data_IF_491587041605
#
_entry.id   IF_491587041605
#
_cell.length_a   1.000
_cell.length_b   1.000
_cell.length_c   1.000
_cell.angle_alpha   90.00
_cell.angle_beta   90.00
_cell.angle_gamma   90.00
#
_symmetry.space_group_name_H-M   'P 1'
#
loop_
_entity.id
_entity.type
_entity.pdbx_description
1 polymer ?
#
# COMPACT_ATOMS: atom_id res chain seq x y z
N UNK A 1 -13.83 -26.39 15.81
CA UNK A 1 -14.08 -25.28 14.25
C UNK A 1 -12.17 -25.71 13.60
N UNK A 2 -12.05 -26.48 12.12
CA UNK A 2 -12.81 -26.15 11.36
C UNK A 2 -12.52 -27.67 10.63
N UNK A 3 -13.36 -28.66 10.21
CA UNK A 3 -13.58 -29.53 10.37
C UNK A 3 -13.73 -30.08 8.29
N UNK A 4 -13.57 -28.45 7.66
CA UNK A 4 -13.67 -28.13 6.83
C UNK A 4 -12.88 -28.23 5.25
N UNK A 5 -11.36 -28.12 5.50
CA UNK A 5 -10.25 -27.79 4.95
C UNK A 5 -9.79 -29.67 4.55
N UNK A 6 -10.45 -30.40 5.19
CA UNK A 6 -9.76 -31.88 4.71
C UNK A 6 -10.82 -32.41 3.56
N UNK A 7 -11.94 -31.91 3.56
CA UNK A 7 -12.79 -32.34 2.43
C UNK A 7 -12.74 -31.70 0.90
N UNK A 8 -11.99 -30.65 1.13
CA UNK A 8 -12.24 -29.82 -0.36
C UNK A 8 -10.48 -30.44 -1.22
N UNK A 9 -9.72 -31.22 -0.06
CA UNK A 9 -8.53 -31.92 -0.70
C UNK A 9 -9.14 -33.21 -1.14
N UNK A 10 -10.25 -33.68 -0.88
CA UNK A 10 -10.72 -35.56 -1.66
C UNK A 10 -11.79 -35.16 -2.79
N UNK A 11 -12.36 -33.83 -2.51
CA UNK A 11 -12.82 -33.56 -3.72
C UNK A 11 -12.17 -33.08 -5.38
N UNK A 12 -10.79 -32.46 -5.23
CA UNK A 12 -10.17 -32.18 -5.67
C UNK A 12 -9.31 -33.84 -6.84
N UNK A 13 -9.50 -34.94 -5.97
CA UNK A 13 -8.81 -35.89 -6.40
C UNK A 13 -10.05 -36.94 -7.38
N UNK A 14 -11.00 -36.66 -6.74
CA UNK A 14 -12.05 -37.46 -7.82
C UNK A 14 -12.79 -36.91 -9.08
N UNK A 15 -11.86 -35.55 -9.43
CA UNK A 15 -12.13 -35.00 -11.26
C UNK A 15 -11.48 -35.26 -11.92
N UNK A 16 -10.66 -36.12 -12.02
CA UNK A 16 -9.87 -36.51 -12.65
C UNK A 16 -10.14 -37.79 -14.03
N UNK A 17 -11.23 -38.51 -13.94
CA UNK A 17 -11.58 -39.76 -14.29
C UNK A 17 -12.59 -38.95 -15.82
N UNK A 18 -12.79 -38.06 -15.48
CA UNK A 18 -13.49 -37.43 -17.11
C UNK A 18 -13.02 -36.54 -17.66
N UNK A 19 -12.03 -36.08 -18.20
CA UNK A 19 -11.35 -35.16 -19.24
C UNK A 19 -10.93 -35.91 -20.41
N UNK A 20 -12.13 -37.14 -21.05
CA UNK A 20 -12.32 -37.02 -22.27
C UNK A 20 -13.69 -36.49 -22.70
N UNK A 21 -13.47 -35.91 -23.88
CA UNK A 21 -13.87 -34.56 -24.79
C UNK A 21 -14.60 -33.33 -24.34
N UNK A 22 -13.67 -32.38 -24.28
CA UNK A 22 -13.97 -31.10 -24.47
C UNK A 22 -13.50 -30.61 -26.04
N UNK A 23 -13.87 -30.40 -27.43
CA UNK A 23 -13.08 -29.85 -28.00
C UNK A 23 -13.13 -27.96 -27.65
N UNK A 24 -11.95 -27.97 -27.16
CA UNK A 24 -11.18 -26.08 -27.55
C UNK A 24 -10.04 -26.25 -28.28
N UNK A 25 -9.52 -25.09 -29.16
CA UNK A 25 -8.50 -25.19 -29.57
C UNK A 25 -6.81 -25.05 -29.40
N UNK A 26 -6.68 -25.63 -28.04
CA UNK A 26 -5.76 -25.30 -27.34
C UNK A 26 -4.74 -26.30 -27.47
N UNK A 27 -3.43 -26.31 -27.81
CA UNK A 27 -2.09 -27.25 -28.14
C UNK A 27 -2.35 -27.86 -27.26
N UNK A 28 -2.26 -29.71 -27.43
CA UNK A 28 -1.94 -30.51 -26.70
C UNK A 28 -0.50 -30.55 -26.23
N UNK A 29 -0.53 -30.31 -24.92
CA UNK A 29 0.98 -30.71 -24.30
C UNK A 29 1.96 -31.91 -24.79
N UNK A 30 2.71 -32.21 -25.85
CA UNK A 30 3.58 -33.11 -26.13
C UNK A 30 4.49 -33.53 -25.29
N UNK A 31 4.36 -33.86 -23.82
CA UNK A 31 5.00 -34.46 -22.71
C UNK A 31 5.80 -35.51 -23.12
N UNK A 32 5.89 -36.45 -24.33
CA UNK A 32 7.10 -37.80 -24.75
C UNK A 32 8.28 -36.79 -25.04
N UNK A 33 7.64 -35.36 -25.95
CA UNK A 33 8.71 -34.97 -27.11
C UNK A 33 9.86 -34.10 -25.43
N UNK A 34 9.07 -34.09 -24.72
CA UNK A 34 9.92 -33.19 -23.44
C UNK A 34 10.61 -34.52 -22.34
N UNK A 35 10.52 -35.67 -22.74
CA UNK A 35 11.52 -37.17 -22.19
C UNK A 35 10.50 -37.58 -21.19
N UNK A 36 9.21 -37.36 -20.93
CA UNK A 36 8.17 -37.49 -20.07
C UNK A 36 7.67 -39.20 -20.49
N UNK A 37 7.46 -40.02 -19.08
CA UNK A 37 7.16 -41.61 -19.89
C UNK A 37 5.49 -41.46 -19.81
N UNK A 38 4.96 -40.66 -19.18
CA UNK A 38 3.32 -40.48 -18.74
C UNK A 38 3.61 -38.74 -18.19
N UNK A 39 1.56 -38.31 -18.75
CA UNK A 39 1.43 -37.12 -18.59
C UNK A 39 1.20 -37.15 -16.98
N UNK A 40 0.88 -37.72 -16.38
CA UNK A 40 1.24 -37.63 -14.67
C UNK A 40 2.44 -37.19 -14.27
N UNK A 41 3.61 -37.72 -14.48
CA UNK A 41 5.26 -37.63 -14.50
C UNK A 41 5.83 -36.28 -14.73
N UNK A 42 4.75 -35.72 -15.86
CA UNK A 42 5.10 -34.22 -16.21
C UNK A 42 4.81 -33.29 -15.35
N UNK A 43 3.21 -33.95 -14.95
CA UNK A 43 2.32 -32.58 -14.32
C UNK A 43 3.32 -32.91 -12.60
N UNK A 44 3.34 -33.87 -12.05
CA UNK A 44 4.04 -33.95 -10.80
C UNK A 44 5.14 -32.96 -11.03
N UNK A 45 5.94 -33.16 -12.22
CA UNK A 45 7.69 -32.22 -12.25
C UNK A 45 7.44 -31.19 -12.25
N UNK A 46 6.31 -30.49 -12.80
CA UNK A 46 5.44 -29.02 -13.09
C UNK A 46 5.66 -28.88 -12.07
N UNK A 47 4.70 -29.19 -11.09
CA UNK A 47 4.33 -28.80 -9.92
C UNK A 47 5.40 -28.82 -8.62
N UNK A 48 6.48 -29.60 -8.89
CA UNK A 48 7.86 -29.61 -7.78
C UNK A 48 8.58 -28.57 -8.85
N UNK A 49 8.58 -27.67 -9.69
CA UNK A 49 9.45 -26.53 -10.43
C UNK A 49 8.41 -25.65 -10.09
N UNK A 50 7.23 -25.38 -9.70
CA UNK A 50 6.72 -24.42 -9.45
C UNK A 50 7.50 -23.24 -8.00
N UNK A 51 8.44 -22.31 -8.41
CA UNK A 51 8.39 -21.30 -7.47
C UNK A 51 7.98 -21.05 -6.31
N UNK A 52 8.09 -21.67 -4.72
CA UNK A 52 7.21 -20.87 -3.69
C UNK A 52 6.50 -19.88 -4.23
N UNK A 53 7.19 -19.12 -4.44
CA UNK A 53 6.95 -17.64 -4.51
C UNK A 53 7.67 -16.88 -6.00
N UNK A 54 6.85 -15.63 -6.33
CA UNK A 54 7.62 -15.08 -7.66
C UNK A 54 7.58 -13.47 -6.79
N UNK A 55 7.69 -13.58 -5.83
CA UNK A 55 8.04 -12.45 -5.01
C UNK A 55 9.83 -11.89 -4.95
N UNK A 56 9.58 -10.65 -5.96
CA UNK A 56 11.24 -10.25 -5.85
C UNK A 56 11.17 -9.37 -4.93
N UNK A 57 12.84 -8.74 -4.89
CA UNK A 57 12.75 -7.21 -3.97
C UNK A 57 11.85 -6.16 -4.40
N UNK A 58 11.45 -6.37 -5.44
CA UNK A 58 10.81 -5.04 -5.97
C UNK A 58 8.91 -5.13 -5.87
N UNK A 59 9.08 -6.54 -5.67
CA UNK A 59 7.85 -6.80 -4.69
C UNK A 59 7.24 -6.28 -3.33
N UNK A 60 8.13 -5.47 -2.30
CA UNK A 60 7.86 -5.12 -1.33
C UNK A 60 7.54 -3.58 -1.11
N UNK A 61 8.78 -2.86 -1.97
CA UNK A 61 8.91 -1.22 -2.48
C UNK A 61 9.35 -1.07 -3.85
N UNK A 62 8.07 -0.39 -4.39
CA UNK A 62 8.40 0.27 -5.81
C UNK A 62 9.31 1.79 -5.50
N UNK A 63 10.66 1.27 -5.44
CA UNK A 63 11.84 2.34 -4.85
C UNK A 63 11.68 3.09 -6.53
N UNK A 64 11.42 3.10 -7.32
CA UNK A 64 10.96 4.03 -8.69
C UNK A 64 10.15 4.86 -8.08
N UNK A 65 8.94 4.56 -7.88
CA UNK A 65 8.02 5.77 -7.52
C UNK A 65 8.11 6.48 -6.31
N UNK A 66 8.77 5.77 -5.35
CA UNK A 66 9.38 6.40 -3.87
C UNK A 66 10.35 7.79 -4.35
N UNK A 67 11.39 7.51 -4.87
CA UNK A 67 12.46 8.38 -5.44
C UNK A 67 11.47 9.60 -5.87
N UNK A 68 10.83 9.19 -7.17
CA UNK A 68 9.79 10.32 -7.57
C UNK A 68 9.25 11.34 -6.80
N UNK A 69 8.01 10.81 -5.94
CA UNK A 69 7.51 11.26 -5.09
C UNK A 69 8.69 12.23 -4.54
N UNK A 70 9.73 11.59 -3.83
CA UNK A 70 10.67 12.44 -3.09
C UNK A 70 11.34 13.49 -3.59
N UNK A 71 11.62 13.13 -4.83
CA UNK A 71 12.25 14.17 -5.97
C UNK A 71 11.19 15.48 -6.46
N UNK A 72 9.86 15.32 -5.86
CA UNK A 72 8.83 15.84 -6.66
C UNK A 72 8.46 16.58 -5.25
N UNK A 73 8.57 16.58 -4.03
CA UNK A 73 8.41 17.18 -2.67
C UNK A 73 9.64 17.60 -1.83
N UNK A 74 10.90 17.58 -2.48
CA UNK A 74 12.20 17.76 -2.21
C UNK A 74 12.06 19.22 -0.98
N UNK A 75 11.85 20.23 -1.66
CA UNK A 75 11.95 21.42 -0.46
C UNK A 75 11.09 21.26 0.03
N UNK A 76 9.51 20.88 0.29
CA UNK A 76 8.50 20.97 1.01
C UNK A 76 9.29 20.12 2.23
N UNK A 77 9.97 18.89 1.95
CA UNK A 77 10.39 17.64 2.84
C UNK A 77 11.37 18.31 4.02
N UNK A 78 12.43 18.98 3.26
CA UNK A 78 13.31 19.62 3.59
C UNK A 78 12.82 21.13 4.69
N UNK A 79 12.15 21.85 4.58
CA UNK A 79 11.06 22.67 5.08
C UNK A 79 10.48 22.07 6.17
N UNK A 80 9.96 21.08 6.18
CA UNK A 80 9.26 20.20 7.39
C UNK A 80 10.09 19.89 7.88
N UNK A 81 11.63 19.32 7.68
CA UNK A 81 12.66 18.42 8.38
C UNK A 81 13.10 19.80 9.57
N UNK A 82 12.93 20.97 9.12
CA UNK A 82 13.16 22.17 9.66
C UNK A 82 12.88 21.97 11.13
N UNK A 83 11.60 20.93 11.66
CA UNK A 83 10.77 21.01 12.69
C UNK A 83 11.63 20.12 13.48
N UNK A 84 12.56 19.29 13.00
CA UNK A 84 13.31 18.06 13.96
C UNK A 84 14.17 18.92 14.85
N UNK A 85 14.80 20.41 14.27
CA UNK A 85 15.95 21.09 15.00
C UNK A 85 14.85 22.31 15.99
N UNK A 86 13.63 21.99 16.24
CA UNK A 86 12.73 22.92 17.21
C UNK A 86 12.94 22.02 18.37
N UNK A 87 12.39 22.41 19.84
CA UNK A 87 12.29 21.91 20.44
C UNK A 87 10.48 21.42 20.67
N UNK A 88 10.31 20.12 21.31
CA UNK A 88 9.37 19.72 20.63
C UNK A 88 7.44 20.51 21.07
N UNK A 89 7.69 21.34 21.99
CA UNK A 89 6.82 22.19 22.90
C UNK A 89 6.31 23.49 21.39
N UNK A 90 7.65 23.60 20.28
CA UNK A 90 7.85 24.85 19.53
C UNK A 90 7.08 24.42 18.34
N UNK A 91 7.30 22.97 17.77
CA UNK A 91 7.58 22.80 16.92
C UNK A 91 5.89 22.87 15.92
N UNK A 92 4.68 22.83 17.24
CA UNK A 92 3.36 23.14 16.73
C UNK A 92 3.34 24.86 16.06
N UNK A 93 4.07 25.90 16.66
CA UNK A 93 4.29 27.22 16.55
C UNK A 93 4.72 27.03 15.10
N UNK A 94 6.26 26.62 15.02
CA UNK A 94 7.01 26.45 13.89
C UNK A 94 6.22 25.89 12.58
N UNK A 95 5.25 24.73 13.08
CA UNK A 95 4.58 24.60 11.61
C UNK A 95 3.39 25.22 11.24
N UNK A 96 3.02 26.54 12.03
CA UNK A 96 2.27 27.37 11.72
C UNK A 96 2.35 28.38 11.10
N UNK A 97 3.57 28.99 11.33
CA UNK A 97 4.67 29.58 10.53
C UNK A 97 5.25 29.12 9.15
N UNK A 98 5.93 28.25 8.74
CA UNK A 98 5.53 27.24 7.92
C UNK A 98 5.13 27.18 6.73
N UNK A 99 3.56 26.67 6.95
CA UNK A 99 2.06 26.87 6.35
C UNK A 99 1.66 28.18 5.89
N UNK A 100 2.11 29.35 6.72
CA UNK A 100 1.40 30.86 6.22
C UNK A 100 2.86 30.78 5.05
N UNK A 101 3.63 30.26 5.13
CA UNK A 101 4.70 31.10 4.12
C UNK A 101 4.95 30.12 3.37
N UNK A 102 4.97 28.95 3.32
CA UNK A 102 4.65 27.62 1.98
C UNK A 102 3.91 26.77 2.19
N UNK A 103 2.37 26.83 2.03
CA UNK A 103 1.29 26.71 2.01
C UNK A 103 1.70 24.84 1.16
N UNK A 104 2.22 24.58 0.42
CA UNK A 104 2.71 23.28 -0.56
C UNK A 104 3.58 22.25 1.00
N UNK A 105 4.07 22.72 1.94
CA UNK A 105 4.57 22.09 2.88
C UNK A 105 3.22 21.01 3.70
N UNK A 106 1.96 21.49 3.36
CA UNK A 106 0.55 20.46 3.67
C UNK A 106 0.69 19.08 3.25
N UNK A 107 1.12 19.17 1.79
CA UNK A 107 1.24 18.19 0.62
C UNK A 107 1.95 16.73 1.34
N UNK A 108 2.80 17.28 2.10
CA UNK A 108 3.99 15.93 2.46
C UNK A 108 3.64 15.62 3.64
N UNK A 109 2.14 16.27 4.61
CA UNK A 109 2.43 15.25 5.95
C UNK A 109 1.74 14.25 6.03
N UNK A 110 0.60 14.10 4.75
CA UNK A 110 0.15 12.42 4.14
C UNK A 110 1.36 11.67 4.03
N UNK A 111 2.23 11.65 3.88
CA UNK A 111 3.43 10.86 3.30
C UNK A 111 3.84 10.38 4.78
N UNK A 112 3.85 10.86 5.65
CA UNK A 112 4.78 10.52 7.00
C UNK A 112 3.35 10.03 7.78
N UNK A 113 2.19 9.91 7.91
CA UNK A 113 1.32 9.08 8.97
C UNK A 113 1.36 7.90 8.09
N UNK A 114 1.79 7.47 7.06
CA UNK A 114 1.92 6.05 6.39
C UNK A 114 0.17 5.79 5.57
N UNK A 115 -0.45 6.57 5.71
CA UNK A 115 -1.92 6.83 5.13
C UNK A 115 -1.98 6.88 4.05
N UNK A 116 -2.91 6.18 3.05
CA UNK A 116 -3.22 6.09 1.46
C UNK A 116 -4.09 7.26 1.48
N UNK A 117 -4.23 8.43 1.65
CA UNK A 117 -5.27 9.17 1.41
C UNK A 117 -5.68 9.35 0.10
N UNK A 118 -6.81 9.08 -0.08
CA UNK A 118 -7.89 8.78 -1.50
C UNK A 118 -8.45 10.11 -1.40
N UNK A 119 -8.34 10.44 -3.04
CA UNK A 119 -8.51 11.95 -3.26
C UNK A 119 -8.18 13.37 -2.03
N UNK A 120 -6.85 13.55 -1.40
CA UNK A 120 -6.11 13.96 -0.63
C UNK A 120 -6.95 14.66 0.61
N UNK A 121 -8.23 13.68 1.14
CA UNK A 121 -8.81 13.73 2.01
C UNK A 121 -8.44 12.83 3.09
N UNK A 122 -8.29 13.34 3.90
CA UNK A 122 -8.26 12.11 5.76
C UNK A 122 -9.88 12.31 6.85
N UNK A 123 -10.33 11.21 6.61
CA UNK A 123 -11.27 10.80 7.47
C UNK A 123 -11.05 10.52 8.86
N UNK A 124 -10.72 11.32 9.68
CA UNK A 124 -10.62 11.12 11.21
C UNK A 124 -12.08 11.46 12.28
N UNK A 125 -11.99 9.40 12.88
CA UNK A 125 -13.11 10.13 14.01
C UNK A 125 -12.31 10.74 15.12
N UNK A 126 -13.15 11.54 15.83
CA UNK A 126 -12.80 12.08 17.18
C UNK A 126 -13.72 12.48 18.26
N UNK A 127 -13.12 11.65 19.24
CA UNK A 127 -13.47 11.10 20.35
C UNK A 127 -14.44 12.21 21.84
N UNK A 128 -13.39 13.21 21.20
CA UNK A 128 -13.68 14.42 22.20
C UNK A 128 -15.01 15.03 21.37
N UNK A 129 -14.76 15.02 20.42
CA UNK A 129 -16.28 15.93 19.83
C UNK A 129 -17.63 15.11 18.76
N UNK A 130 -17.03 13.71 19.06
CA UNK A 130 -17.94 12.63 19.00
C UNK A 130 -18.57 12.39 17.23
N UNK A 131 -17.29 13.20 16.56
CA UNK A 131 -17.86 13.23 15.02
C UNK A 131 -16.62 13.17 14.01
N UNK A 132 -16.97 12.75 12.92
CA UNK A 132 -15.84 12.49 11.87
C UNK A 132 -15.24 13.87 11.36
N UNK A 133 -14.01 14.35 11.57
CA UNK A 133 -13.34 15.02 11.29
C UNK A 133 -12.61 15.07 9.29
N UNK A 134 -13.06 15.71 8.33
CA UNK A 134 -12.26 16.06 7.11
C UNK A 134 -11.04 16.53 6.79
N UNK A 135 -9.84 15.88 6.96
CA UNK A 135 -8.48 17.07 7.00
C UNK A 135 -8.39 16.85 5.37
N UNK A 136 -7.96 18.25 4.63
CA UNK A 136 -7.70 18.09 3.78
C UNK A 136 -5.98 18.90 3.32
N UNK A 137 -5.38 17.59 2.61
CA UNK A 137 -3.92 18.01 2.41
C UNK A 137 -3.34 18.99 1.45
N UNK A 138 -4.35 19.82 0.43
CA UNK A 138 -4.16 20.19 -0.41
C UNK A 138 -3.59 21.72 -0.16
N UNK A 139 -2.62 22.30 -0.86
CA UNK A 139 -2.32 24.06 -0.73
C UNK A 139 -3.60 24.71 -0.96
N UNK A 140 -4.05 24.52 -1.29
CA UNK A 140 -5.69 25.66 -1.85
C UNK A 140 -6.21 25.95 -0.64
N UNK A 141 -6.21 24.87 -0.21
CA UNK A 141 -6.93 25.01 1.59
C UNK A 141 -6.53 25.21 2.71
N UNK A 142 -5.46 25.10 2.66
CA UNK A 142 -4.19 26.26 3.63
C UNK A 142 -5.00 28.05 3.97
N UNK A 143 -5.28 28.09 5.10
CA UNK A 143 -5.66 29.38 5.29
C UNK A 143 -5.94 29.53 7.08
N UNK A 144 -5.70 30.87 7.89
CA UNK A 144 -5.72 30.97 9.46
C UNK A 144 -6.93 30.15 9.86
N UNK A 145 -7.60 29.28 9.36
CA UNK A 145 -8.61 28.83 10.10
C UNK A 145 -8.40 27.43 9.95
N UNK A 146 -7.55 26.90 9.05
CA UNK A 146 -7.45 25.83 8.96
C UNK A 146 -6.17 25.04 9.77
N UNK A 147 -5.08 25.94 9.36
CA UNK A 147 -3.56 25.94 9.79
C UNK A 147 -3.85 25.38 11.12
N UNK A 148 -4.48 25.85 12.33
CA UNK A 148 -4.68 25.34 13.79
C UNK A 148 -5.31 23.89 13.78
N UNK A 149 -5.74 23.63 12.88
CA UNK A 149 -6.66 22.29 13.11
C UNK A 149 -5.59 21.07 12.10
N UNK A 150 -4.58 21.28 11.15
CA UNK A 150 -3.43 21.01 10.84
C UNK A 150 -2.75 20.53 11.84
N UNK A 151 -2.20 21.62 12.36
CA UNK A 151 -1.20 21.10 13.64
C UNK A 151 -1.61 20.68 15.38
N UNK A 152 -2.87 20.83 15.03
CA UNK A 152 -3.74 19.51 16.33
C UNK A 152 -4.05 18.26 15.54
N UNK A 153 -3.73 18.00 14.65
CA UNK A 153 -4.06 16.86 13.44
C UNK A 153 -2.35 16.01 13.59
N UNK A 154 -1.47 17.11 12.94
CA UNK A 154 0.12 16.59 13.30
C UNK A 154 0.30 16.14 14.72
N UNK A 155 0.14 16.87 15.78
CA UNK A 155 0.51 16.60 17.08
C UNK A 155 -0.58 15.59 17.49
N UNK A 156 -1.38 15.04 17.69
CA UNK A 156 -2.51 14.25 18.24
C UNK A 156 -1.98 12.68 17.28
N UNK A 157 -1.51 13.07 16.22
CA UNK A 157 -0.99 12.20 14.77
C UNK A 157 0.76 11.64 15.56
N UNK A 158 0.94 12.47 16.15
CA UNK A 158 2.59 12.05 16.39
C UNK A 158 3.67 12.61 15.40
N UNK A 159 3.41 13.18 14.40
CA UNK A 159 4.18 13.56 13.14
C UNK A 159 5.07 14.19 13.22
N UNK A 160 5.11 14.66 14.75
CA UNK A 160 6.38 15.72 15.23
C UNK A 160 6.13 15.67 16.38
#
# INVERSE_FOLDING_TARGET
>A
MNIFLFSESLKMKKNIGNINSARTGGRMIRFEELGFESFDAYLQRFFDTLLPSNKTYEYFVDWEKVKKAVNEHLDEIYLLNSLSEVENRERGKKLAELLKKYPQVVEVIPLLIAERVKRGVIEIFDPEIEAFLEFSFAKSRVNEKTIPEIVKFCRNTGAF
#
